data_IF_018135208772
#
_entry.id   IF_018135208772
#
_cell.length_a   1.000
_cell.length_b   1.000
_cell.length_c   1.000
_cell.angle_alpha   90.00
_cell.angle_beta   90.00
_cell.angle_gamma   90.00
#
_symmetry.space_group_name_H-M   'P 1'
#
loop_
_entity.id
_entity.type
_entity.pdbx_description
1 polymer ?
#
# COMPACT_ATOMS: atom_id res chain seq x y z
N UNK A 1 -18.36 46.90 92.69
CA UNK A 1 -17.59 48.36 92.03
C UNK A 1 -18.38 48.19 90.49
N UNK A 2 -19.66 48.95 89.83
CA UNK A 2 -19.67 50.23 90.19
C UNK A 2 -19.28 50.39 88.37
N UNK A 3 -19.88 50.11 86.90
CA UNK A 3 -20.33 51.11 86.38
C UNK A 3 -18.96 51.97 86.22
N UNK A 4 -18.90 52.11 84.79
CA UNK A 4 -19.53 52.79 83.22
C UNK A 4 -18.89 51.98 81.83
N UNK A 5 -19.49 52.27 81.02
CA UNK A 5 -20.76 52.69 80.26
C UNK A 5 -20.19 53.52 79.59
N UNK A 6 -20.34 53.51 77.82
CA UNK A 6 -20.88 54.09 76.64
C UNK A 6 -20.41 53.12 75.23
N UNK A 7 -21.81 53.46 74.29
CA UNK A 7 -22.51 52.68 73.44
C UNK A 7 -22.37 53.94 72.07
N UNK A 8 -21.75 53.14 71.22
CA UNK A 8 -22.92 52.68 70.21
C UNK A 8 -22.48 51.99 68.88
N UNK A 9 -23.07 50.59 69.13
CA UNK A 9 -24.02 50.28 67.50
C UNK A 9 -23.45 50.15 66.05
N UNK A 10 -23.19 48.91 66.11
CA UNK A 10 -22.83 48.24 64.93
C UNK A 10 -23.32 47.11 64.39
N UNK A 11 -24.80 46.61 64.03
CA UNK A 11 -25.16 45.25 64.36
C UNK A 11 -24.48 45.04 62.80
N UNK A 12 -23.60 43.46 63.02
CA UNK A 12 -23.26 42.60 61.88
C UNK A 12 -24.12 41.50 61.35
N UNK A 13 -24.69 42.47 60.59
CA UNK A 13 -25.64 41.29 60.12
C UNK A 13 -24.59 40.44 59.19
N UNK A 14 -24.04 39.21 59.61
CA UNK A 14 -23.61 37.89 59.13
C UNK A 14 -24.55 37.60 57.81
N UNK A 15 -24.16 37.40 56.36
CA UNK A 15 -24.16 36.90 55.55
C UNK A 15 -24.33 35.35 55.60
N UNK A 16 -25.56 34.90 56.28
CA UNK A 16 -25.53 33.43 55.95
C UNK A 16 -25.70 33.35 54.67
N UNK A 17 -24.52 32.58 53.93
CA UNK A 17 -25.11 31.96 52.64
C UNK A 17 -25.77 30.91 52.77
N UNK A 18 -27.39 31.12 52.50
CA UNK A 18 -28.35 29.76 52.61
C UNK A 18 -27.60 28.81 51.42
N UNK A 19 -26.55 27.77 51.72
CA UNK A 19 -27.24 26.61 50.88
C UNK A 19 -28.71 26.02 49.87
N UNK A 20 -28.96 26.49 48.99
CA UNK A 20 -29.79 26.49 48.51
C UNK A 20 -29.18 25.06 47.80
N UNK A 21 -29.70 23.38 48.80
CA UNK A 21 -29.78 22.05 47.90
C UNK A 21 -30.75 22.36 46.91
N UNK A 22 -29.94 22.36 45.80
CA UNK A 22 -30.93 22.34 44.56
C UNK A 22 -30.97 20.52 44.66
N UNK A 23 -32.55 20.43 44.04
CA UNK A 23 -33.20 19.24 44.33
C UNK A 23 -32.31 17.80 43.23
N UNK A 24 -32.19 16.65 43.67
CA UNK A 24 -30.80 16.20 43.07
C UNK A 24 -31.55 15.64 41.33
N UNK A 25 -30.99 16.22 40.51
CA UNK A 25 -31.35 16.35 38.85
C UNK A 25 -31.72 14.75 38.72
N UNK A 26 -33.01 14.12 38.41
CA UNK A 26 -33.44 13.09 38.37
C UNK A 26 -32.16 12.28 37.39
N UNK A 27 -31.67 11.08 38.02
CA UNK A 27 -30.70 10.57 37.19
C UNK A 27 -31.32 10.29 35.91
N UNK A 28 -31.06 10.30 34.62
CA UNK A 28 -31.63 9.61 33.46
C UNK A 28 -30.79 7.97 33.67
N UNK A 29 -32.45 7.54 33.93
CA UNK A 29 -32.45 6.07 33.78
C UNK A 29 -32.18 5.76 32.45
N UNK A 30 -31.02 5.18 32.46
CA UNK A 30 -30.18 4.39 31.18
C UNK A 30 -31.46 3.19 30.93
N UNK A 31 -32.64 3.43 29.87
CA UNK A 31 -33.35 2.44 29.54
C UNK A 31 -32.40 1.40 28.69
N UNK A 32 -31.85 0.67 29.91
CA UNK A 32 -31.03 -0.79 28.66
C UNK A 32 -32.07 -1.19 28.19
N UNK A 33 -32.22 -1.03 26.70
CA UNK A 33 -33.52 -1.62 26.00
C UNK A 33 -32.91 -3.37 26.35
N UNK A 34 -33.49 -3.61 26.71
CA UNK A 34 -33.38 -5.44 27.19
C UNK A 34 -33.51 -5.89 25.73
N UNK A 35 -31.98 -6.18 24.93
CA UNK A 35 -31.80 -6.74 23.90
C UNK A 35 -32.67 -7.88 24.00
N UNK A 36 -34.10 -8.18 23.09
CA UNK A 36 -34.27 -9.11 22.89
C UNK A 36 -33.83 -9.88 22.22
N UNK A 37 -33.09 -11.04 23.09
CA UNK A 37 -32.40 -12.78 23.26
C UNK A 37 -33.84 -13.37 22.85
N UNK A 38 -34.14 -12.52 21.44
CA UNK A 38 -34.99 -13.59 20.94
C UNK A 38 -34.32 -14.86 20.07
N UNK A 39 -34.18 -15.93 20.28
CA UNK A 39 -33.58 -17.40 20.10
C UNK A 39 -32.71 -17.51 18.61
N UNK A 40 -31.29 -17.75 19.04
CA UNK A 40 -29.67 -17.52 18.30
C UNK A 40 -30.54 -18.01 16.89
N UNK A 41 -30.79 -18.18 16.57
CA UNK A 41 -30.82 -18.64 15.26
C UNK A 41 -30.98 -17.71 13.52
N UNK A 42 -29.73 -17.45 12.93
CA UNK A 42 -29.58 -16.35 11.55
C UNK A 42 -30.75 -16.24 11.06
N UNK A 43 -31.54 -17.97 11.13
CA UNK A 43 -32.56 -18.21 9.80
C UNK A 43 -33.79 -17.24 10.21
N UNK A 44 -34.26 -17.22 11.85
CA UNK A 44 -35.54 -15.96 12.07
C UNK A 44 -35.17 -15.12 10.99
N UNK A 45 -33.76 -14.22 11.52
CA UNK A 45 -33.43 -12.91 10.31
C UNK A 45 -33.65 -13.30 8.96
N UNK A 46 -33.48 -13.77 8.45
CA UNK A 46 -33.79 -14.48 7.38
C UNK A 46 -34.80 -14.25 6.43
N UNK A 47 -35.83 -15.06 7.40
CA UNK A 47 -37.32 -15.15 7.61
C UNK A 47 -37.95 -13.39 7.65
N UNK A 48 -37.49 -12.67 8.24
CA UNK A 48 -37.65 -11.18 8.31
C UNK A 48 -37.28 -10.23 7.02
N UNK A 49 -36.89 -10.33 6.01
CA UNK A 49 -35.79 -10.31 5.17
C UNK A 49 -36.68 -10.16 4.60
N UNK A 50 -37.92 -10.79 3.98
CA UNK A 50 -39.09 -11.00 3.08
C UNK A 50 -40.09 -10.16 3.39
N UNK A 51 -39.93 -10.14 5.16
CA UNK A 51 -41.11 -8.68 5.38
C UNK A 51 -40.42 -7.05 5.18
N UNK A 52 -39.42 -6.74 4.73
CA UNK A 52 -38.63 -6.13 4.70
C UNK A 52 -39.77 -5.50 3.64
N UNK A 53 -39.90 -3.66 4.19
CA UNK A 53 -40.78 -2.58 3.50
C UNK A 53 -39.57 -1.49 2.52
N UNK A 54 -38.78 -1.77 2.89
CA UNK A 54 -37.58 -0.90 2.25
C UNK A 54 -36.55 -1.13 2.26
N UNK A 55 -36.09 -0.90 0.91
CA UNK A 55 -34.24 -1.47 1.22
C UNK A 55 -33.42 -1.03 2.31
N UNK A 56 -33.89 -0.15 2.99
CA UNK A 56 -33.15 0.27 4.09
C UNK A 56 -34.04 -0.45 5.16
N UNK A 57 -34.22 -0.97 5.66
CA UNK A 57 -34.65 -1.95 6.51
C UNK A 57 -34.37 -3.20 6.32
N UNK A 58 -34.72 -3.92 4.43
CA UNK A 58 -33.95 -4.98 4.24
C UNK A 58 -32.35 -5.07 4.65
N UNK A 59 -31.33 -3.70 4.66
CA UNK A 59 -30.02 -3.41 4.92
C UNK A 59 -30.03 -3.76 6.42
N UNK A 60 -31.12 -3.26 7.02
CA UNK A 60 -30.48 -3.19 8.88
C UNK A 60 -30.73 -4.79 9.22
N UNK A 61 -31.44 -6.09 8.53
CA UNK A 61 -31.73 -7.10 8.90
C UNK A 61 -30.74 -7.80 8.40
N UNK A 62 -30.16 -7.27 7.27
CA UNK A 62 -28.56 -7.94 6.52
C UNK A 62 -27.48 -7.65 7.26
N UNK A 63 -27.63 -6.86 7.93
CA UNK A 63 -26.21 -6.15 9.13
C UNK A 63 -26.48 -7.20 10.49
N UNK A 64 -27.73 -7.00 10.86
CA UNK A 64 -28.05 -7.98 11.65
C UNK A 64 -27.70 -9.71 11.77
N UNK A 65 -28.08 -9.72 10.45
CA UNK A 65 -27.60 -11.46 10.25
C UNK A 65 -25.90 -11.40 10.16
N UNK A 66 -25.08 -10.94 9.65
CA UNK A 66 -23.75 -10.43 9.54
C UNK A 66 -23.14 -10.39 10.85
N UNK A 67 -24.03 -9.23 12.08
CA UNK A 67 -23.74 -9.70 13.40
C UNK A 67 -23.94 -11.03 14.17
N UNK A 68 -24.80 -11.53 13.76
CA UNK A 68 -25.11 -12.89 14.35
C UNK A 68 -25.33 -14.08 13.80
N UNK A 69 -23.64 -14.35 12.70
CA UNK A 69 -23.79 -15.53 11.93
C UNK A 69 -23.31 -16.80 12.68
N UNK A 70 -24.38 -17.38 13.02
CA UNK A 70 -24.42 -18.37 13.92
C UNK A 70 -26.01 -19.76 12.81
N UNK A 71 -25.30 -20.48 12.26
CA UNK A 71 -26.38 -21.50 11.35
C UNK A 71 -25.81 -22.15 11.68
N UNK A 72 -27.34 -23.13 12.03
CA UNK A 72 -26.86 -24.98 11.84
C UNK A 72 -26.63 -25.10 10.70
N UNK A 73 -25.64 -25.90 10.60
CA UNK A 73 -25.06 -27.01 9.31
C UNK A 73 -26.20 -27.14 7.74
N UNK A 74 -27.40 -27.60 8.59
CA UNK A 74 -28.54 -28.02 7.72
C UNK A 74 -29.16 -26.93 7.01
N UNK A 75 -29.31 -25.85 7.78
CA UNK A 75 -29.87 -24.70 7.23
C UNK A 75 -29.13 -23.49 6.45
N UNK A 76 -27.73 -24.13 6.30
CA UNK A 76 -26.58 -23.05 5.29
C UNK A 76 -27.81 -22.67 4.00
N UNK A 77 -27.56 -24.00 3.63
CA UNK A 77 -27.89 -24.44 1.83
C UNK A 77 -29.35 -23.01 1.62
N UNK A 78 -30.38 -23.36 2.36
CA UNK A 78 -31.54 -22.65 2.61
C UNK A 78 -31.19 -21.28 2.61
N UNK A 79 -30.68 -21.36 3.72
CA UNK A 79 -30.42 -19.65 3.41
C UNK A 79 -30.10 -18.87 2.43
N UNK A 80 -28.86 -19.68 2.04
CA UNK A 80 -28.17 -18.97 0.54
C UNK A 80 -29.32 -19.21 -0.63
N UNK A 81 -29.81 -19.86 -0.65
CA UNK A 81 -30.94 -20.20 -1.64
C UNK A 81 -32.34 -18.57 -0.99
N UNK A 82 -32.43 -18.08 -0.11
CA UNK A 82 -33.07 -17.31 0.17
C UNK A 82 -32.62 -15.92 0.08
N UNK A 83 -31.27 -15.61 -0.03
CA UNK A 83 -30.44 -14.56 0.03
C UNK A 83 -29.97 -14.80 -1.49
N UNK A 84 -30.19 -15.60 -2.02
CA UNK A 84 -30.08 -15.35 -3.93
C UNK A 84 -31.26 -15.28 -4.49
N UNK A 85 -32.25 -15.41 -3.90
CA UNK A 85 -34.02 -15.27 -4.67
C UNK A 85 -34.32 -13.62 -4.10
N UNK A 86 -33.55 -12.93 -2.63
CA UNK A 86 -33.46 -11.68 -2.58
C UNK A 86 -32.94 -11.11 -3.19
N UNK A 87 -31.48 -11.39 -3.88
CA UNK A 87 -30.42 -10.45 -4.51
C UNK A 87 -31.15 -10.42 -5.93
N UNK A 88 -31.89 -11.15 -6.50
CA UNK A 88 -32.58 -11.28 -7.84
C UNK A 88 -33.76 -10.11 -7.79
N UNK A 89 -34.35 -9.87 -7.01
CA UNK A 89 -35.92 -8.62 -6.91
C UNK A 89 -34.99 -7.41 -6.49
N UNK A 90 -33.79 -7.41 -5.61
CA UNK A 90 -33.61 -6.25 -4.66
C UNK A 90 -33.13 -5.14 -5.94
N UNK A 91 -33.54 -4.13 -6.21
CA UNK A 91 -33.30 -2.71 -6.85
C UNK A 91 -32.16 -2.21 -7.04
N UNK A 92 -31.88 -1.68 -5.16
CA UNK A 92 -30.72 -1.30 -4.43
C UNK A 92 -29.21 -1.81 -4.38
N UNK A 93 -28.12 -1.35 -4.80
CA UNK A 93 -26.99 -2.17 -5.39
C UNK A 93 -26.37 -2.04 -3.93
N UNK A 94 -26.48 -1.46 -3.27
CA UNK A 94 -26.02 -2.15 -1.61
C UNK A 94 -26.23 -2.67 -0.85
N UNK A 95 -27.56 -3.26 -1.12
CA UNK A 95 -28.19 -4.31 -0.20
C UNK A 95 -27.88 -5.19 -1.20
N UNK A 96 -27.50 -5.26 -2.67
CA UNK A 96 -27.30 -6.94 -3.51
C UNK A 96 -26.04 -7.12 -2.85
N UNK A 97 -24.93 -5.82 -2.77
CA UNK A 97 -23.54 -6.11 -2.25
C UNK A 97 -23.47 -6.83 -0.83
N UNK A 98 -24.12 -6.37 -0.21
CA UNK A 98 -24.74 -6.48 1.53
C UNK A 98 -24.82 -8.16 0.93
N UNK A 99 -25.61 -8.27 0.31
CA UNK A 99 -25.80 -10.25 0.15
C UNK A 99 -24.82 -10.88 -0.06
N UNK A 100 -24.06 -10.05 -1.11
CA UNK A 100 -22.76 -10.78 -1.76
C UNK A 100 -21.03 -10.88 -1.07
N UNK A 101 -21.44 -9.80 0.19
CA UNK A 101 -20.71 -10.05 1.24
C UNK A 101 -20.81 -10.96 1.87
N UNK A 102 -22.01 -11.26 2.56
CA UNK A 102 -22.44 -12.51 3.45
C UNK A 102 -22.53 -13.83 2.84
N UNK A 103 -22.47 -13.72 1.69
CA UNK A 103 -22.03 -15.26 1.52
C UNK A 103 -20.68 -15.18 1.41
N UNK A 104 -19.86 -14.53 1.17
CA UNK A 104 -18.33 -14.58 1.99
C UNK A 104 -18.18 -15.08 3.33
N UNK A 105 -19.34 -14.30 4.27
CA UNK A 105 -18.51 -14.62 5.84
C UNK A 105 -19.50 -16.27 6.13
N UNK A 106 -20.90 -16.46 5.64
CA UNK A 106 -21.46 -17.66 5.38
C UNK A 106 -20.87 -18.88 5.15
N UNK A 107 -19.09 -19.02 4.20
CA UNK A 107 -18.41 -19.74 3.89
C UNK A 107 -17.43 -19.79 4.60
N UNK A 108 -17.59 -19.35 5.90
CA UNK A 108 -16.54 -19.08 7.07
C UNK A 108 -17.00 -20.34 7.93
N UNK A 109 -18.56 -20.79 7.62
CA UNK A 109 -19.53 -21.61 8.58
C UNK A 109 -18.95 -22.98 8.59
N UNK A 110 -18.97 -23.58 9.90
CA UNK A 110 -18.76 -24.81 9.76
C UNK A 110 -19.86 -25.68 8.85
N UNK A 111 -19.49 -27.07 8.16
CA UNK A 111 -20.63 -27.42 7.20
C UNK A 111 -20.89 -26.84 6.19
N UNK A 112 -20.47 -25.40 5.80
CA UNK A 112 -20.34 -24.67 4.70
C UNK A 112 -20.31 -25.75 3.12
N UNK A 113 -20.76 -25.51 2.50
CA UNK A 113 -20.66 -26.16 0.86
C UNK A 113 -19.68 -25.02 -0.02
N UNK A 114 -18.26 -24.90 0.08
CA UNK A 114 -17.66 -23.79 0.03
C UNK A 114 -18.43 -23.59 -1.57
N UNK A 115 -17.90 -24.87 -2.54
CA UNK A 115 -18.15 -25.19 -4.20
C UNK A 115 -19.58 -24.46 -4.65
N UNK A 116 -20.61 -24.94 -3.61
CA UNK A 116 -21.81 -24.62 -4.26
C UNK A 116 -22.19 -23.25 -4.09
N UNK A 117 -21.59 -22.82 -3.20
CA UNK A 117 -22.02 -21.07 -2.42
C UNK A 117 -21.32 -20.38 -3.65
N UNK A 118 -19.57 -20.92 -4.22
CA UNK A 118 -19.15 -20.29 -5.01
C UNK A 118 -19.95 -20.38 -6.23
N UNK A 119 -20.12 -21.24 -7.01
CA UNK A 119 -21.36 -21.92 -8.33
C UNK A 119 -22.25 -20.66 -8.33
N UNK A 120 -23.08 -20.64 -6.83
CA UNK A 120 -24.49 -19.63 -6.93
C UNK A 120 -23.94 -18.12 -7.13
N UNK A 121 -22.65 -17.54 -6.48
CA UNK A 121 -22.15 -16.26 -6.57
C UNK A 121 -22.09 -16.06 -7.96
N UNK A 122 -21.14 -17.23 -8.53
CA UNK A 122 -20.62 -16.78 -9.82
C UNK A 122 -21.72 -16.08 -10.57
N UNK A 123 -22.83 -17.16 -10.87
CA UNK A 123 -24.14 -17.13 -11.61
C UNK A 123 -24.85 -15.94 -11.09
N UNK A 124 -24.97 -14.90 -10.07
CA UNK A 124 -25.81 -14.17 -9.86
C UNK A 124 -24.91 -12.95 -10.64
N UNK A 125 -23.29 -13.34 -10.58
CA UNK A 125 -22.87 -12.12 -10.98
C UNK A 125 -23.26 -12.25 -12.77
N UNK A 126 -22.98 -12.88 -13.32
CA UNK A 126 -23.48 -12.98 -14.87
C UNK A 126 -24.61 -12.19 -15.38
N UNK A 127 -25.66 -12.27 -14.29
CA UNK A 127 -26.50 -11.10 -14.86
C UNK A 127 -26.32 -9.35 -13.69
N UNK A 128 -25.45 -9.34 -13.41
CA UNK A 128 -24.60 -8.14 -13.01
C UNK A 128 -24.34 -7.23 -13.38
N UNK A 129 -25.10 -6.07 -13.48
CA UNK A 129 -24.78 -4.71 -14.15
C UNK A 129 -23.81 -3.38 -13.10
N UNK A 130 -24.45 -3.29 -12.01
CA UNK A 130 -23.48 -2.66 -10.78
C UNK A 130 -22.39 -2.51 -10.85
N UNK A 131 -21.03 -1.74 -11.22
CA UNK A 131 -19.75 -1.63 -10.61
C UNK A 131 -19.68 -1.96 -9.42
N UNK A 132 -20.54 -1.36 -8.26
CA UNK A 132 -20.51 -1.76 -7.04
C UNK A 132 -20.47 -3.31 -6.18
N UNK A 133 -21.74 -3.62 -7.26
CA UNK A 133 -22.12 -4.61 -6.80
C UNK A 133 -20.84 -6.09 -7.16
N UNK A 134 -20.51 -5.77 -8.44
CA UNK A 134 -19.37 -6.86 -8.92
C UNK A 134 -18.28 -6.73 -8.29
N UNK A 135 -17.81 -5.42 -8.07
CA UNK A 135 -16.65 -5.37 -7.41
C UNK A 135 -16.65 -5.88 -5.82
N UNK A 136 -18.09 -6.48 -5.09
CA UNK A 136 -17.96 -6.57 -4.11
C UNK A 136 -18.45 -8.26 -4.04
N UNK A 137 -18.65 -8.45 -5.02
CA UNK A 137 -18.75 -9.82 -5.90
C UNK A 137 -17.36 -10.71 -5.89
N UNK A 138 -16.44 -10.21 -7.18
CA UNK A 138 -15.24 -10.29 -6.75
C UNK A 138 -14.27 -9.93 -5.56
N UNK A 139 -14.73 -9.48 -4.95
CA UNK A 139 -14.06 -9.65 -3.31
C UNK A 139 -14.86 -10.75 -2.39
N UNK A 140 -15.93 -10.76 -2.51
CA UNK A 140 -16.42 -11.84 -2.03
C UNK A 140 -15.92 -13.44 -2.48
N UNK A 141 -15.38 -13.34 -4.10
CA UNK A 141 -15.02 -14.80 -4.50
C UNK A 141 -13.87 -14.86 -3.85
N UNK A 142 -13.06 -14.10 -3.78
CA UNK A 142 -11.65 -13.63 -2.96
C UNK A 142 -10.97 -14.44 -2.08
N UNK A 143 -12.45 -13.78 -1.44
CA UNK A 143 -12.21 -14.46 0.08
C UNK A 143 -12.63 -15.57 0.20
N UNK A 144 -13.62 -15.99 -0.45
CA UNK A 144 -13.84 -17.92 -0.49
C UNK A 144 -12.85 -18.53 -0.68
N UNK A 145 -12.21 -18.03 -2.06
CA UNK A 145 -10.76 -18.67 -2.57
C UNK A 145 -9.37 -18.93 -1.49
N UNK A 146 -9.80 -18.07 -0.71
CA UNK A 146 -8.70 -17.90 0.42
C UNK A 146 -8.96 -18.96 1.50
N UNK A 147 -10.16 -19.54 1.42
CA UNK A 147 -10.66 -20.80 2.84
C UNK A 147 -10.29 -21.76 1.95
N UNK A 148 -10.00 -22.23 0.50
CA UNK A 148 -9.69 -23.55 0.14
C UNK A 148 -8.47 -23.31 -0.45
N UNK A 149 -7.18 -23.33 -0.22
CA UNK A 149 -5.74 -23.04 -0.61
C UNK A 149 -5.69 -24.02 -1.60
N UNK A 150 -6.01 -25.37 -1.51
CA UNK A 150 -5.47 -26.92 -2.08
C UNK A 150 -6.49 -26.91 -3.31
N UNK A 151 -7.67 -26.35 -3.64
CA UNK A 151 -8.33 -26.45 -4.36
C UNK A 151 -8.60 -25.63 -5.98
N UNK A 152 -7.29 -26.03 -6.59
CA UNK A 152 -7.15 -25.61 -7.69
C UNK A 152 -8.09 -25.06 -8.74
N UNK A 153 -9.34 -26.74 -8.62
CA UNK A 153 -10.07 -26.52 -10.02
C UNK A 153 -10.87 -25.08 -9.27
N UNK A 154 -11.11 -25.10 -8.34
CA UNK A 154 -12.41 -23.94 -7.54
C UNK A 154 -11.44 -22.43 -7.81
N UNK A 155 -9.90 -22.50 -7.50
CA UNK A 155 -9.58 -21.33 -8.05
C UNK A 155 -9.48 -20.85 -9.55
N UNK A 156 -9.28 -22.07 -10.67
CA UNK A 156 -9.36 -21.79 -12.01
C UNK A 156 -10.52 -20.99 -12.11
N UNK A 157 -11.88 -21.49 -12.16
CA UNK A 157 -13.28 -20.85 -12.02
C UNK A 157 -13.12 -19.20 -11.63
N UNK A 158 -12.98 -19.25 -10.38
CA UNK A 158 -12.87 -17.99 -10.00
C UNK A 158 -11.85 -17.30 -10.45
N UNK A 159 -10.97 -17.05 -10.99
CA UNK A 159 -9.88 -16.45 -11.85
C UNK A 159 -10.49 -15.99 -13.08
N UNK A 160 -11.20 -17.48 -13.88
CA UNK A 160 -11.66 -16.89 -15.15
C UNK A 160 -12.87 -16.17 -14.93
N UNK A 161 -13.84 -15.95 -13.96
CA UNK A 161 -14.85 -14.90 -13.98
C UNK A 161 -13.52 -13.36 -13.61
N UNK A 162 -12.58 -13.14 -12.85
CA UNK A 162 -11.86 -12.26 -12.72
C UNK A 162 -11.18 -11.72 -13.80
N UNK A 163 -10.71 -12.61 -14.46
CA UNK A 163 -10.58 -12.19 -16.06
C UNK A 163 -11.46 -11.51 -17.06
N UNK A 164 -12.57 -12.28 -17.08
CA UNK A 164 -13.81 -11.60 -17.91
C UNK A 164 -14.03 -10.05 -17.42
N UNK A 165 -13.89 -9.86 -16.11
CA UNK A 165 -14.61 -8.73 -15.32
C UNK A 165 -13.21 -7.63 -15.09
N UNK A 166 -11.83 -7.93 -15.88
CA UNK A 166 -10.96 -7.04 -16.29
C UNK A 166 -11.44 -5.83 -17.52
N UNK A 167 -12.56 -6.25 -18.20
CA UNK A 167 -12.52 -5.56 -19.72
C UNK A 167 -13.84 -4.38 -19.14
N UNK A 168 -14.32 -4.69 -17.83
CA UNK A 168 -15.35 -3.24 -16.92
C UNK A 168 -14.65 -1.75 -16.99
N UNK A 169 -15.71 -0.95 -17.35
CA UNK A 169 -15.26 0.20 -17.20
C UNK A 169 -14.89 0.67 -16.06
N UNK A 170 -15.11 0.04 -14.79
CA UNK A 170 -14.89 0.60 -13.67
C UNK A 170 -13.72 0.72 -13.53
N UNK A 171 -12.89 0.85 -12.88
CA UNK A 171 -11.11 0.96 -12.12
C UNK A 171 -11.18 -0.16 -11.11
N UNK A 172 -12.93 0.59 -9.70
CA UNK A 172 -12.93 -0.66 -8.99
C UNK A 172 -12.81 -2.38 -9.17
N UNK A 173 -14.05 -2.45 -10.36
CA UNK A 173 -13.92 -4.03 -10.71
C UNK A 173 -12.91 -4.18 -11.06
N UNK A 174 -12.01 -3.55 -11.79
CA UNK A 174 -10.35 -3.56 -12.49
C UNK A 174 -9.47 -4.39 -11.21
N UNK A 175 -9.87 -3.48 -10.27
CA UNK A 175 -8.65 -3.62 -9.09
C UNK A 175 -9.14 -5.02 -8.35
N UNK A 176 -10.36 -4.90 -7.96
CA UNK A 176 -10.52 -6.05 -7.17
C UNK A 176 -10.76 -7.36 -8.11
N UNK A 177 -10.24 -7.50 -9.21
CA UNK A 177 -9.89 -8.53 -10.11
C UNK A 177 -8.68 -8.80 -10.30
N UNK A 178 -7.77 -7.73 -10.77
CA UNK A 178 -6.40 -7.72 -10.19
C UNK A 178 -5.70 -8.53 -8.87
N UNK A 179 -5.87 -8.09 -7.84
CA UNK A 179 -6.08 -8.72 -6.57
C UNK A 179 -6.11 -10.09 -6.47
N UNK A 180 -7.21 -10.44 -7.31
CA UNK A 180 -8.06 -12.10 -6.78
C UNK A 180 -7.17 -12.81 -7.68
N UNK A 181 -6.85 -12.52 -9.56
CA UNK A 181 -5.93 -12.75 -9.79
C UNK A 181 -5.21 -13.12 -9.31
N UNK A 182 -3.99 -11.65 -8.45
CA UNK A 182 -2.79 -11.85 -7.94
C UNK A 182 -2.63 -13.24 -6.71
N UNK A 183 -3.77 -13.29 -6.07
CA UNK A 183 -3.79 -13.91 -4.84
C UNK A 183 -4.36 -15.49 -5.38
N UNK A 184 -5.09 -15.86 -6.26
CA UNK A 184 -6.04 -16.98 -6.44
C UNK A 184 -5.02 -17.94 -7.96
N UNK A 185 -4.01 -17.07 -8.31
CA UNK A 185 -4.24 -17.63 -9.72
C UNK A 185 -3.02 -18.98 -9.47
N UNK A 186 -3.74 -20.30 -10.17
CA UNK A 186 -2.67 -21.44 -9.41
C UNK A 186 -1.51 -21.18 -10.32
N UNK A 187 -0.51 -21.53 -9.11
CA UNK A 187 1.19 -21.18 -9.62
C UNK A 187 1.85 -22.78 -9.52
N UNK A 188 1.45 -23.87 -10.74
CA UNK A 188 2.20 -24.85 -10.67
C UNK A 188 1.88 -25.76 -12.01
N UNK A 189 2.68 -26.66 -12.33
CA UNK A 189 2.90 -27.37 -13.38
C UNK A 189 1.58 -27.93 -14.12
N UNK A 190 1.11 -27.90 -13.27
CA UNK A 190 -0.36 -29.28 -13.70
C UNK A 190 -1.14 -28.20 -14.63
N UNK A 191 -1.31 -27.11 -14.54
CA UNK A 191 -2.35 -25.85 -14.78
C UNK A 191 -2.67 -26.08 -16.67
N UNK A 192 -3.80 -26.63 -17.00
CA UNK A 192 -3.77 -26.23 -18.36
C UNK A 192 -4.01 -24.70 -18.81
N UNK A 193 -3.96 -23.89 -17.60
CA UNK A 193 -3.91 -22.34 -17.69
C UNK A 193 -2.83 -21.49 -18.01
N UNK A 194 -2.24 -21.26 -18.99
CA UNK A 194 -0.48 -21.39 -19.06
C UNK A 194 -0.36 -19.87 -18.03
N UNK A 195 0.19 -19.60 -16.82
CA UNK A 195 0.46 -18.85 -16.34
C UNK A 195 1.05 -17.43 -16.89
N UNK A 196 2.11 -17.68 -17.69
CA UNK A 196 3.05 -16.38 -18.42
C UNK A 196 1.89 -15.67 -19.42
N UNK A 197 1.02 -16.47 -19.71
CA UNK A 197 -0.13 -15.24 -20.25
C UNK A 197 -1.02 -14.51 -19.55
N UNK A 198 -1.22 -14.73 -18.37
CA UNK A 198 -2.34 -14.41 -17.75
C UNK A 198 -1.21 -13.20 -17.18
N UNK A 199 -0.37 -13.47 -16.58
CA UNK A 199 1.11 -12.67 -16.04
C UNK A 199 0.90 -11.44 -17.32
N UNK A 200 1.26 -11.62 -18.56
CA UNK A 200 1.04 -10.49 -19.37
C UNK A 200 -0.04 -10.12 -19.51
N UNK A 201 -1.28 -10.53 -19.85
CA UNK A 201 -2.53 -9.69 -19.51
C UNK A 201 -2.45 -8.81 -18.29
N UNK A 202 -1.75 -9.10 -16.90
CA UNK A 202 -1.78 -8.41 -15.94
C UNK A 202 -0.95 -7.23 -16.21
N UNK A 203 0.40 -7.59 -16.76
CA UNK A 203 1.05 -6.47 -17.19
C UNK A 203 0.39 -5.53 -18.32
N UNK A 204 -0.06 -5.95 -19.14
CA UNK A 204 -0.89 -5.13 -20.12
C UNK A 204 -1.62 -3.75 -19.37
N UNK A 205 -2.45 -4.33 -17.77
CA UNK A 205 -2.92 -3.15 -16.81
C UNK A 205 -1.93 -1.99 -16.33
N UNK A 206 -0.64 -2.57 -16.37
CA UNK A 206 0.48 -0.87 -15.61
C UNK A 206 -0.22 0.34 -16.24
N UNK A 207 -0.38 0.00 -17.65
CA UNK A 207 -0.56 0.97 -18.62
C UNK A 207 -1.67 1.72 -18.88
N UNK A 208 -2.48 1.21 -17.71
CA UNK A 208 -4.15 1.70 -17.54
C UNK A 208 -3.93 3.18 -17.27
N UNK A 209 -4.84 4.23 -17.96
CA UNK A 209 -4.92 5.61 -17.51
C UNK A 209 -4.92 5.52 -16.34
N UNK A 210 -5.57 5.01 -15.68
CA UNK A 210 -6.32 5.19 -14.23
C UNK A 210 -5.10 4.77 -12.97
N UNK A 211 -4.17 5.65 -12.44
CA UNK A 211 -3.34 4.96 -11.24
C UNK A 211 -3.70 3.57 -10.57
N UNK A 212 -5.03 3.79 -10.28
CA UNK A 212 -5.39 2.63 -9.22
C UNK A 212 -5.29 1.36 -9.91
N UNK A 213 -5.77 1.34 -11.03
CA UNK A 213 -5.15 -0.44 -11.55
C UNK A 213 -4.15 -0.54 -12.17
N UNK A 214 -3.21 0.27 -12.63
CA UNK A 214 -1.53 0.31 -12.78
C UNK A 214 -1.07 0.32 -11.06
N UNK A 215 -1.41 0.55 -10.11
CA UNK A 215 -1.05 0.15 -9.06
C UNK A 215 -0.98 -1.48 -8.74
N UNK A 216 -2.70 -1.46 -9.04
CA UNK A 216 -3.33 -2.90 -8.40
C UNK A 216 -2.48 -4.23 -9.89
N UNK A 217 -2.10 -3.90 -10.66
CA UNK A 217 -1.63 -4.66 -11.84
C UNK A 217 0.45 -4.93 -11.02
N UNK A 218 0.72 -4.20 -11.38
CA UNK A 218 2.47 -4.26 -10.50
C UNK A 218 2.02 -4.73 -9.12
N UNK A 219 1.39 -4.86 -8.58
CA UNK A 219 1.37 -5.53 -7.08
C UNK A 219 0.79 -7.05 -7.84
N UNK A 220 -0.19 -7.40 -8.08
CA UNK A 220 -0.89 -8.61 -8.47
C UNK A 220 0.64 -9.17 -9.26
N UNK A 221 1.33 -8.62 -10.15
CA UNK A 221 2.46 -9.20 -10.54
C UNK A 221 3.26 -9.46 -9.54
N UNK A 222 3.54 -8.82 -8.42
CA UNK A 222 4.70 -8.86 -6.78
C UNK A 222 3.61 -10.32 -6.44
N UNK A 223 2.89 -10.33 -5.80
CA UNK A 223 1.86 -11.30 -5.50
C UNK A 223 2.10 -12.54 -6.40
N UNK A 224 2.02 -12.79 -7.13
CA UNK A 224 2.06 -13.92 -7.98
C UNK A 224 3.71 -14.17 -8.05
N UNK A 225 4.52 -13.40 -8.37
CA UNK A 225 6.30 -13.73 -8.03
C UNK A 225 6.45 -14.07 -6.62
N UNK A 226 6.32 -13.82 -5.44
CA UNK A 226 6.48 -14.39 -4.33
C UNK A 226 5.61 -15.69 -4.37
N UNK A 227 4.38 -16.08 -5.05
CA UNK A 227 3.97 -17.71 -4.93
C UNK A 227 5.02 -17.82 -5.85
N UNK A 228 5.85 -17.91 -6.33
CA UNK A 228 6.66 -18.76 -6.67
C UNK A 228 6.65 -18.43 -9.01
N UNK A 229 5.70 -17.35 -9.46
CA UNK A 229 5.99 -17.33 -10.70
C UNK A 229 7.09 -16.57 -10.72
N UNK A 230 8.14 -17.09 -11.68
CA UNK A 230 9.38 -15.96 -12.47
C UNK A 230 8.59 -14.48 -12.86
N UNK A 231 8.92 -13.63 -12.70
CA UNK A 231 9.01 -12.51 -13.46
C UNK A 231 10.05 -12.11 -14.62
N UNK A 232 9.54 -11.39 -15.61
CA UNK A 232 10.83 -11.80 -17.02
C UNK A 232 11.46 -10.09 -16.28
N UNK A 233 12.91 -10.12 -16.80
CA UNK A 233 13.65 -8.95 -16.52
C UNK A 233 13.47 -8.19 -17.20
N UNK A 234 12.92 -8.21 -18.58
CA UNK A 234 12.07 -7.10 -19.30
C UNK A 234 10.92 -6.17 -18.77
N UNK A 235 10.19 -6.46 -17.29
CA UNK A 235 9.42 -5.65 -16.56
C UNK A 235 10.11 -4.61 -15.96
N UNK A 236 11.71 -4.80 -15.85
CA UNK A 236 12.23 -4.20 -15.02
C UNK A 236 12.54 -2.32 -15.67
N UNK A 237 12.54 -2.48 -17.18
CA UNK A 237 12.66 -1.09 -17.57
C UNK A 237 10.95 -0.49 -17.72
N UNK A 238 10.42 -1.08 -17.74
CA UNK A 238 8.49 -0.26 -17.35
C UNK A 238 8.66 0.20 -15.95
N UNK A 239 8.63 -0.58 -14.95
CA UNK A 239 8.82 -0.84 -13.22
C UNK A 239 9.98 0.55 -13.09
N UNK A 240 10.82 0.45 -13.92
CA UNK A 240 11.64 2.12 -13.86
C UNK A 240 10.74 3.38 -14.35
N UNK A 241 9.84 3.51 -15.20
CA UNK A 241 9.14 4.60 -15.99
C UNK A 241 8.32 4.49 -15.06
N UNK A 242 7.24 4.00 -14.12
CA UNK A 242 6.56 3.54 -13.31
C UNK A 242 7.08 4.45 -11.63
N UNK A 243 8.16 4.80 -11.73
CA UNK A 243 9.17 5.16 -10.63
C UNK A 243 8.34 6.78 -10.88
N UNK A 244 8.35 7.68 -12.20
CA UNK A 244 7.91 8.81 -12.54
C UNK A 244 6.57 9.32 -12.49
N UNK A 245 5.47 7.92 -12.05
CA UNK A 245 4.33 8.15 -12.12
C UNK A 245 3.90 9.12 -11.39
N UNK A 246 2.98 9.93 -11.82
CA UNK A 246 2.23 11.13 -11.06
C UNK A 246 1.49 10.49 -9.63
N UNK A 247 0.85 9.33 -9.79
CA UNK A 247 0.55 8.57 -8.53
C UNK A 247 1.27 7.96 -7.50
N UNK A 248 1.48 8.26 -6.36
CA UNK A 248 2.00 7.77 -5.23
C UNK A 248 1.99 6.50 -4.82
N UNK A 249 0.86 6.06 -5.17
CA UNK A 249 0.48 4.42 -4.79
C UNK A 249 0.89 3.79 -6.30
N UNK A 250 1.41 4.55 -7.55
CA UNK A 250 1.91 3.54 -8.62
C UNK A 250 3.12 3.98 -8.99
N UNK A 251 3.92 4.70 -8.36
CA UNK A 251 5.64 5.01 -7.39
C UNK A 251 5.94 4.22 -6.62
N UNK A 252 5.15 4.16 -5.29
CA UNK A 252 5.41 2.79 -4.28
C UNK A 252 5.62 1.16 -4.58
N UNK A 253 4.46 0.71 -5.54
CA UNK A 253 4.66 -0.24 -6.15
C UNK A 253 5.66 -0.78 -7.17
N UNK A 254 5.94 0.26 -7.83
CA UNK A 254 6.48 0.66 -9.25
C UNK A 254 8.45 0.19 -8.42
N UNK A 255 8.08 1.02 -7.26
CA UNK A 255 9.37 0.69 -6.10
C UNK A 255 9.90 -0.88 -5.56
N UNK A 256 8.56 -1.25 -5.05
CA UNK A 256 8.80 -2.52 -5.06
C UNK A 256 9.08 -3.09 -5.65
N UNK A 257 8.82 -3.17 -7.01
CA UNK A 257 9.22 -3.83 -8.29
C UNK A 257 10.39 -4.00 -8.83
N UNK A 258 10.91 -2.72 -8.51
CA UNK A 258 12.56 -2.61 -9.01
C UNK A 258 13.63 -3.12 -8.26
N UNK A 259 12.98 -2.91 -6.74
CA UNK A 259 13.93 -3.75 -5.72
C UNK A 259 14.09 -5.37 -5.49
N UNK A 260 12.89 -6.05 -5.93
CA UNK A 260 12.41 -7.40 -6.22
C UNK A 260 13.01 -7.74 -7.24
N UNK A 261 12.98 -7.24 -8.42
CA UNK A 261 13.98 -7.46 -9.78
C UNK A 261 15.03 -7.33 -9.49
N UNK A 262 15.67 -6.11 -9.11
CA UNK A 262 17.27 -6.25 -8.15
C UNK A 262 18.08 -6.91 -7.57
N UNK A 263 16.94 -7.50 -6.95
CA UNK A 263 17.91 -8.89 -6.03
C UNK A 263 17.26 -10.46 -6.89
N UNK A 264 16.32 -10.23 -7.73
CA UNK A 264 16.40 -11.78 -8.17
C UNK A 264 17.02 -11.50 -9.09
N UNK A 265 17.88 -10.89 -9.91
CA UNK A 265 18.70 -10.66 -11.46
C UNK A 265 19.70 -10.08 -11.22
N UNK A 266 20.50 -10.52 -9.85
CA UNK A 266 21.44 -8.76 -9.75
C UNK A 266 22.43 -8.95 -10.48
N UNK A 267 23.07 -9.93 -10.95
CA UNK A 267 24.46 -9.83 -12.53
C UNK A 267 23.70 -10.08 -13.99
N UNK A 268 22.08 -9.70 -14.15
CA UNK A 268 21.45 -9.44 -15.70
C UNK A 268 22.38 -7.96 -15.83
N UNK A 269 22.59 -7.68 -17.38
CA UNK A 269 23.06 -6.73 -17.48
C UNK A 269 21.98 -6.13 -18.46
N UNK A 270 22.34 -4.78 -18.25
CA UNK A 270 20.88 -3.65 -18.38
C UNK A 270 21.69 -2.37 -19.20
N UNK A 271 21.10 -1.89 -20.53
CA UNK A 271 21.79 -0.72 -21.09
C UNK A 271 21.34 0.39 -20.81
N UNK A 272 21.74 1.46 -19.99
CA UNK A 272 21.58 2.69 -19.72
C UNK A 272 20.31 3.27 -21.53
N UNK A 273 19.00 4.30 -21.25
CA UNK A 273 18.72 4.48 -22.52
C UNK A 273 19.55 5.83 -22.63
N UNK A 274 20.43 6.28 -21.58
CA UNK A 274 20.77 7.47 -21.98
C UNK A 274 22.24 7.74 -21.95
N UNK A 275 22.93 6.82 -21.71
CA UNK A 275 24.60 6.21 -21.82
C UNK A 275 24.98 5.42 -22.88
N UNK A 276 23.92 4.42 -23.31
CA UNK A 276 24.66 3.20 -23.70
C UNK A 276 24.89 2.57 -23.00
N UNK A 277 25.22 2.70 -21.74
CA UNK A 277 26.73 1.93 -20.65
C UNK A 277 25.69 0.43 -20.48
N UNK A 278 26.65 -0.63 -20.67
CA UNK A 278 25.89 -1.80 -19.39
C UNK A 278 26.27 -1.46 -17.86
N UNK A 279 25.10 -1.66 -16.96
CA UNK A 279 25.18 -1.40 -15.71
C UNK A 279 24.44 -2.96 -15.12
N UNK A 280 25.30 -3.46 -14.35
CA UNK A 280 24.51 -4.39 -13.18
C UNK A 280 23.13 -4.05 -12.99
N UNK A 281 21.79 -4.89 -12.93
CA UNK A 281 20.71 -4.44 -12.85
C UNK A 281 20.40 -4.35 -10.89
N UNK A 282 21.26 -4.95 -10.38
CA UNK A 282 21.10 -4.45 -8.81
C UNK A 282 21.91 -2.68 -8.46
N UNK A 283 22.80 -2.97 -9.68
CA UNK A 283 23.36 -1.71 -9.28
C UNK A 283 22.66 -0.26 -9.78
N UNK A 284 21.77 -0.53 -10.40
CA UNK A 284 21.18 0.51 -11.36
C UNK A 284 20.02 0.75 -10.08
N UNK A 285 19.42 -0.43 -10.17
CA UNK A 285 18.33 -0.90 -9.23
C UNK A 285 18.59 0.06 -7.80
N UNK A 286 19.99 -0.31 -6.88
CA UNK A 286 20.20 0.65 -5.75
C UNK A 286 20.31 2.27 -6.20
N UNK A 287 20.70 2.45 -7.82
CA UNK A 287 20.60 3.90 -7.67
C UNK A 287 19.23 4.70 -7.91
N UNK A 288 18.00 3.52 -8.86
CA UNK A 288 16.88 4.54 -8.45
C UNK A 288 16.53 4.44 -7.59
N UNK A 289 16.46 3.40 -6.70
CA UNK A 289 15.71 3.56 -5.12
C UNK A 289 16.37 4.63 -4.42
N UNK A 290 17.50 4.69 -4.59
CA UNK A 290 18.73 6.17 -4.00
C UNK A 290 17.71 7.35 -4.17
N UNK A 291 17.21 8.06 -5.11
CA UNK A 291 16.90 8.58 -5.93
C UNK A 291 15.55 8.50 -5.62
N UNK A 292 14.82 7.41 -5.20
CA UNK A 292 13.74 7.87 -4.36
C UNK A 292 13.38 8.23 -2.93
N UNK A 293 14.82 8.03 -2.13
CA UNK A 293 15.02 8.53 -1.48
C UNK A 293 14.32 10.48 -0.90
N UNK A 294 14.93 11.15 -2.24
CA UNK A 294 13.97 11.97 -2.49
C UNK A 294 12.84 12.65 -3.13
N UNK A 295 12.04 11.67 -3.17
CA UNK A 295 10.32 12.03 -2.92
C UNK A 295 9.53 12.48 -2.54
N UNK A 296 9.13 13.28 -3.51
CA UNK A 296 7.91 14.65 -2.64
C UNK A 296 7.14 13.64 -2.03
N UNK A 297 6.62 12.68 -1.85
CA UNK A 297 5.51 11.56 -1.32
C UNK A 297 6.46 11.24 0.20
N UNK A 298 6.69 11.41 1.65
CA UNK A 298 7.21 10.79 2.53
C UNK A 298 6.76 9.34 2.66
N UNK A 299 5.39 8.82 2.15
CA UNK A 299 5.55 7.43 1.69
C UNK A 299 6.65 6.74 0.97
N UNK A 300 6.78 7.06 0.13
CA UNK A 300 7.66 6.39 -1.38
C UNK A 300 9.14 6.84 0.07
N UNK A 301 9.37 7.70 0.52
CA UNK A 301 11.12 8.57 1.02
C UNK A 301 10.87 7.18 2.32
N UNK A 302 10.11 6.75 2.88
CA UNK A 302 10.05 5.80 3.98
C UNK A 302 10.92 4.08 3.39
N UNK A 303 9.32 4.08 2.47
CA UNK A 303 9.83 2.61 1.87
C UNK A 303 10.79 2.12 0.68
N UNK A 304 11.50 3.40 0.44
CA UNK A 304 12.69 3.40 -0.94
C UNK A 304 13.66 3.20 0.65
N UNK A 305 13.82 3.72 1.66
CA UNK A 305 15.01 3.90 2.48
C UNK A 305 15.04 2.24 3.11
N UNK A 306 13.84 1.72 3.99
CA UNK A 306 13.35 0.44 4.02
C UNK A 306 13.77 -0.56 3.31
N UNK A 307 13.82 -0.14 1.86
CA UNK A 307 14.40 -1.40 1.09
C UNK A 307 15.72 -1.57 0.68
N UNK A 308 16.04 -0.61 0.61
CA UNK A 308 17.78 0.04 0.15
C UNK A 308 18.66 -0.79 1.01
N UNK A 309 18.24 -1.09 2.78
CA UNK A 309 18.97 -1.70 3.69
C UNK A 309 19.30 -3.22 3.19
N UNK A 310 18.02 -4.26 2.50
CA UNK A 310 18.71 -5.05 2.11
C UNK A 310 19.65 -5.27 1.03
N UNK A 311 19.44 -4.24 0.13
CA UNK A 311 20.12 -3.99 -1.29
C UNK A 311 21.76 -4.57 -1.11
N UNK A 312 22.06 -5.93 -0.49
CA UNK A 312 23.98 -6.47 -0.12
C UNK A 312 24.80 -6.13 -1.30
N UNK A 313 24.37 -6.66 -2.62
CA UNK A 313 24.88 -7.67 -3.56
C UNK A 313 25.60 -6.12 -4.54
N UNK A 314 25.03 -4.93 -4.08
CA UNK A 314 25.50 -3.77 -4.93
C UNK A 314 26.82 -3.69 -4.76
N UNK A 315 27.68 -3.37 -6.00
CA UNK A 315 28.70 -2.85 -6.26
C UNK A 315 29.36 -1.24 -5.16
N UNK A 316 30.97 -1.57 -4.41
CA UNK A 316 31.00 -1.12 -3.72
C UNK A 316 31.48 0.39 -4.07
N UNK A 317 31.31 0.59 -5.98
CA UNK A 317 31.76 1.28 -6.15
C UNK A 317 30.09 2.76 -6.19
N UNK A 318 29.02 1.97 -6.30
CA UNK A 318 27.90 2.34 -6.20
C UNK A 318 27.52 3.34 -4.86
N UNK A 319 27.73 2.21 -3.70
CA UNK A 319 27.46 2.66 -2.17
C UNK A 319 28.62 3.74 -1.94
N UNK A 320 29.66 3.84 -2.26
CA UNK A 320 31.08 5.07 -1.84
C UNK A 320 30.28 5.94 -2.06
N UNK A 321 29.06 6.26 -3.76
CA UNK A 321 29.04 7.72 -4.02
C UNK A 321 27.52 8.15 -3.59
N UNK A 322 27.10 6.75 -2.99
CA UNK A 322 25.81 7.28 -2.17
C UNK A 322 26.06 7.98 -1.26
N UNK A 323 27.49 7.58 -0.40
CA UNK A 323 27.74 7.75 0.75
C UNK A 323 28.78 9.49 0.53
N UNK A 324 29.42 9.92 -0.37
CA UNK A 324 30.25 10.97 -0.73
C UNK A 324 29.01 12.33 -0.80
N UNK A 325 29.48 12.90 -0.13
CA UNK A 325 28.73 14.09 0.30
C UNK A 325 29.48 15.62 -0.92
N UNK A 326 30.66 15.48 -1.06
CA UNK A 326 31.28 15.84 -1.48
C UNK A 326 31.29 16.15 -3.40
N UNK A 327 30.80 14.69 -3.91
CA UNK A 327 30.56 14.30 -5.06
C UNK A 327 29.05 15.33 -5.19
N UNK A 328 28.17 15.52 -5.03
CA UNK A 328 26.92 15.97 -4.67
C UNK A 328 27.21 17.92 -5.05
N UNK A 329 28.44 18.15 -4.33
CA UNK A 329 28.81 19.53 -4.67
C UNK A 329 29.53 20.24 -5.64
N UNK A 330 29.90 19.10 -6.45
CA UNK A 330 30.82 18.50 -8.13
C UNK A 330 29.39 18.74 -8.70
N UNK A 331 28.81 18.32 -8.62
CA UNK A 331 26.89 17.86 -9.86
C UNK A 331 26.42 18.62 -9.71
N UNK A 332 26.06 19.91 -8.91
CA UNK A 332 25.54 20.73 -8.89
C UNK A 332 26.36 21.87 -10.48
N UNK A 333 24.77 21.37 -11.16
CA UNK A 333 25.32 22.50 -13.05
C UNK A 333 26.23 23.30 -12.55
N UNK A 334 27.39 23.59 -13.47
CA UNK A 334 28.29 24.43 -13.64
C UNK A 334 27.52 25.63 -14.48
N UNK A 335 27.14 26.41 -13.91
CA UNK A 335 26.62 27.80 -14.67
C UNK A 335 27.44 27.90 -15.82
N UNK A 336 26.97 28.29 -16.64
CA UNK A 336 27.81 28.73 -17.90
C UNK A 336 28.56 29.82 -17.28
N UNK A 337 29.63 29.84 -17.98
CA UNK A 337 30.67 31.15 -17.81
C UNK A 337 29.98 32.42 -18.48
N UNK A 338 28.57 32.17 -19.04
CA UNK A 338 27.80 33.33 -19.62
C UNK A 338 26.71 33.86 -18.82
N UNK A 339 25.89 32.88 -18.08
CA UNK A 339 24.96 32.48 -17.10
C UNK A 339 25.96 33.34 -15.36
N UNK A 340 26.83 33.04 -15.24
CA UNK A 340 27.75 33.43 -14.40
C UNK A 340 28.35 35.33 -14.44
N UNK A 341 28.32 35.51 -16.05
CA UNK A 341 28.76 37.08 -16.22
C UNK A 341 27.68 37.53 -16.21
N UNK A 342 26.52 37.37 -16.54
CA UNK A 342 25.53 37.19 -16.70
C UNK A 342 24.62 37.89 -14.92
N UNK A 343 24.88 37.01 -14.12
CA UNK A 343 24.07 37.43 -12.92
C UNK A 343 24.88 38.80 -12.82
N UNK A 344 26.92 38.75 -12.24
CA UNK A 344 27.25 39.35 -12.15
C UNK A 344 27.18 41.05 -12.99
N UNK A 345 26.68 40.89 -13.94
CA UNK A 345 26.26 41.97 -14.49
C UNK A 345 24.95 42.23 -14.38
N UNK A 346 24.23 41.66 -14.08
CA UNK A 346 22.50 42.28 -13.17
C UNK A 346 22.61 42.52 -11.81
N UNK A 347 23.25 41.53 -10.85
CA UNK A 347 23.25 42.14 -9.70
C UNK A 347 24.09 43.15 -8.94
N UNK A 348 25.04 43.64 -9.74
CA UNK A 348 25.73 44.95 -9.98
C UNK A 348 26.80 44.73 -8.95
N UNK A 349 27.19 43.97 -8.32
CA UNK A 349 28.33 43.48 -7.47
C UNK A 349 29.62 42.84 -8.48
N UNK A 350 30.59 44.27 -8.66
CA UNK A 350 31.82 44.20 -9.01
C UNK A 350 32.54 43.38 -7.90
N UNK A 351 33.49 42.22 -8.44
CA UNK A 351 34.28 41.38 -7.93
C UNK A 351 35.01 42.20 -6.79
N UNK A 352 34.93 41.87 -5.57
CA UNK A 352 35.22 42.04 -4.11
C UNK A 352 36.31 40.68 -4.09
N UNK A 353 37.82 41.08 -3.98
CA UNK A 353 38.46 40.02 -3.73
C UNK A 353 38.23 38.93 -2.81
N UNK A 354 37.09 39.03 -1.98
CA UNK A 354 36.52 37.94 -1.27
C UNK A 354 36.39 36.66 -1.83
N UNK A 355 35.84 36.71 -3.31
CA UNK A 355 35.67 35.41 -3.76
C UNK A 355 36.73 34.75 -4.91
N UNK A 356 37.92 34.68 -5.10
CA UNK A 356 39.32 34.59 -5.19
C UNK A 356 39.63 33.02 -4.85
N UNK A 357 39.02 32.67 -3.93
CA UNK A 357 39.18 31.21 -3.50
C UNK A 357 38.07 30.19 -4.25
N UNK A 358 37.00 30.84 -5.26
CA UNK A 358 36.57 29.83 -6.17
C UNK A 358 36.86 29.62 -7.42
N UNK A 359 37.95 30.54 -7.81
CA UNK A 359 38.42 30.57 -9.26
C UNK A 359 39.91 29.71 -8.88
N UNK A 360 40.36 29.00 -7.66
CA UNK A 360 41.39 27.79 -6.92
C UNK A 360 41.20 26.85 -8.59
N UNK A 361 42.25 26.10 -9.08
CA UNK A 361 41.76 25.09 -10.01
C UNK A 361 41.39 23.73 -9.12
N UNK A 362 39.98 23.16 -9.17
CA UNK A 362 39.37 22.63 -8.40
C UNK A 362 40.43 20.86 -8.67
N UNK A 363 40.53 19.86 -7.90
CA UNK A 363 41.38 18.79 -8.46
C UNK A 363 40.68 18.14 -9.56
N UNK A 364 41.73 17.30 -10.77
CA UNK A 364 41.48 16.99 -11.46
C UNK A 364 40.55 15.79 -11.52
N UNK A 365 39.48 15.92 -11.84
CA UNK A 365 38.27 14.94 -11.65
C UNK A 365 38.95 13.57 -12.13
N UNK A 366 39.09 12.27 -11.21
CA UNK A 366 39.63 11.28 -11.89
C UNK A 366 38.29 10.93 -13.18
N UNK A 367 38.41 10.55 -14.32
CA UNK A 367 37.52 10.27 -15.32
C UNK A 367 36.89 9.05 -14.70
N UNK A 368 36.82 8.12 -13.99
CA UNK A 368 36.54 7.08 -12.87
C UNK A 368 35.65 7.26 -12.30
N UNK A 369 36.06 8.96 -11.84
CA UNK A 369 35.16 9.17 -10.58
C UNK A 369 33.55 10.07 -11.28
N UNK A 370 33.48 9.84 -12.35
CA UNK A 370 32.50 10.69 -13.42
C UNK A 370 31.25 9.96 -12.75
N UNK A 371 30.64 10.57 -12.18
CA UNK A 371 29.33 9.90 -11.71
C UNK A 371 28.23 8.46 -12.90
N UNK A 372 28.72 7.16 -12.31
CA UNK A 372 27.58 6.17 -13.06
C UNK A 372 26.29 6.38 -12.65
N UNK A 373 26.28 7.44 -11.68
CA UNK A 373 24.98 7.25 -10.72
C UNK A 373 24.18 8.48 -11.18
N UNK A 374 23.12 8.58 -11.27
CA UNK A 374 22.00 9.77 -11.22
C UNK A 374 22.20 11.14 -10.55
N UNK A 375 22.45 12.37 -10.48
CA UNK A 375 22.47 13.20 -9.63
C UNK A 375 21.70 13.05 -8.57
N UNK A 376 20.56 12.60 -8.74
CA UNK A 376 19.58 13.05 -7.36
C UNK A 376 20.00 11.46 -6.37
N UNK A 377 20.92 10.10 -6.91
CA UNK A 377 20.97 9.12 -6.01
C UNK A 377 22.29 9.41 -5.28
N UNK A 378 23.59 10.27 -5.96
CA UNK A 378 24.87 10.54 -4.72
C UNK A 378 24.12 10.97 -4.03
N UNK A 379 24.77 10.68 -2.15
CA UNK A 379 24.54 11.56 -0.95
C UNK A 379 23.04 11.17 -0.17
N UNK A 380 22.76 10.27 -1.40
CA UNK A 380 20.65 9.76 -0.67
C UNK A 380 20.98 9.34 0.77
N UNK A 381 22.02 8.52 1.15
CA UNK A 381 22.37 8.43 2.47
C UNK A 381 22.02 9.84 3.66
N UNK A 382 22.85 10.43 3.03
CA UNK A 382 22.89 11.84 3.90
C UNK A 382 22.04 12.46 4.03
N UNK A 383 21.31 12.67 2.81
CA UNK A 383 19.92 13.43 2.86
C UNK A 383 18.86 12.63 3.18
N UNK A 384 18.83 11.23 3.45
CA UNK A 384 17.28 10.69 4.11
C UNK A 384 18.23 10.63 5.89
N UNK A 385 19.29 11.07 6.31
CA UNK A 385 19.33 11.02 7.72
C UNK A 385 19.07 12.74 8.11
N UNK A 386 19.19 13.40 6.96
CA UNK A 386 18.78 15.07 7.14
C UNK A 386 17.28 15.50 6.89
N UNK A 387 16.50 14.08 6.20
CA UNK A 387 15.62 14.24 6.64
C UNK A 387 14.60 14.95 7.46
N UNK A 388 13.31 16.21 7.44
CA UNK A 388 12.68 16.39 8.18
C UNK A 388 11.60 15.57 8.53
N UNK A 389 11.34 14.42 8.47
CA UNK A 389 10.74 13.60 8.72
C UNK A 389 11.65 12.46 9.68
N UNK A 390 10.74 11.89 10.75
CA UNK A 390 11.69 10.65 11.57
C UNK A 390 11.47 9.70 11.13
N UNK A 391 10.05 8.78 10.47
CA UNK A 391 10.43 7.60 9.80
C UNK A 391 11.44 7.50 8.58
N UNK A 392 11.14 8.03 7.66
CA UNK A 392 12.43 8.61 6.52
C UNK A 392 13.61 7.91 7.08
N UNK A 393 14.03 8.89 8.34
CA UNK A 393 15.47 9.22 9.08
C UNK A 393 15.82 7.94 9.92
N UNK A 394 14.99 7.18 10.53
CA UNK A 394 15.02 6.07 11.22
C UNK A 394 15.15 4.91 9.96
N UNK A 395 14.67 4.58 9.02
CA UNK A 395 14.50 3.52 7.92
C UNK A 395 15.79 4.00 6.95
N UNK A 396 16.36 5.30 7.00
CA UNK A 396 17.49 5.17 6.14
C UNK A 396 18.82 4.90 7.23
N UNK A 397 18.68 4.89 8.61
CA UNK A 397 19.61 4.93 9.50
C UNK A 397 19.78 3.34 9.76
N UNK A 398 18.42 2.71 10.13
CA UNK A 398 18.38 1.45 9.92
C UNK A 398 19.15 0.50 8.74
N UNK A 399 19.05 0.91 7.31
CA UNK A 399 19.30 0.10 6.14
C UNK A 399 20.52 0.73 6.31
N UNK A 400 21.05 2.00 6.48
CA UNK A 400 22.43 2.28 6.98
C UNK A 400 23.72 1.53 7.52
N UNK A 401 23.48 0.91 8.77
CA UNK A 401 23.77 -0.28 9.21
C UNK A 401 23.68 -1.22 9.14
N UNK A 402 22.91 -1.87 8.37
CA UNK A 402 22.99 -3.14 7.26
C UNK A 402 23.63 -3.05 6.54
N UNK A 403 23.89 -2.06 5.51
CA UNK A 403 24.73 -2.32 4.51
C UNK A 403 26.12 -2.49 5.01
N UNK A 404 26.59 -0.94 5.88
CA UNK A 404 27.78 -1.16 6.24
C UNK A 404 28.37 -2.28 7.01
N UNK A 405 27.34 -2.94 7.68
CA UNK A 405 28.13 -4.54 8.70
C UNK A 405 27.99 -5.41 7.03
N UNK A 406 27.53 -5.55 6.11
CA UNK A 406 27.57 -6.41 5.20
C UNK A 406 29.01 -6.41 4.51
N UNK A 407 28.95 -4.83 3.89
CA UNK A 407 30.29 -4.58 3.68
C UNK A 407 31.42 -4.65 4.58
N UNK A 408 31.54 -4.59 5.48
CA UNK A 408 32.61 -5.18 6.52
C UNK A 408 32.93 -6.56 6.08
N UNK A 409 31.98 -7.19 6.41
CA UNK A 409 31.82 -8.93 5.98
C UNK A 409 32.48 -9.70 4.62
N UNK A 410 31.96 -8.40 3.73
CA UNK A 410 32.82 -8.62 1.95
C UNK A 410 34.11 -8.41 2.29
N UNK A 411 34.75 -7.45 2.68
CA UNK A 411 36.09 -6.78 2.98
C UNK A 411 36.92 -7.98 4.06
N UNK A 412 35.96 -8.49 4.85
CA UNK A 412 36.87 -9.11 5.56
C UNK A 412 36.62 -10.97 5.66
N UNK A 413 35.93 -11.41 4.54
CA UNK A 413 35.95 -12.62 3.65
C UNK A 413 37.09 -12.26 2.19
N UNK A 414 36.99 -11.19 1.62
CA UNK A 414 37.92 -10.95 0.74
C UNK A 414 39.78 -10.81 0.84
N UNK A 415 39.97 -10.48 2.71
CA UNK A 415 41.09 -10.20 2.99
C UNK A 415 41.32 -11.53 3.56
N UNK A 416 40.67 -12.77 3.69
CA UNK A 416 40.87 -14.15 3.93
C UNK A 416 41.09 -15.59 2.72
N UNK A 417 40.56 -14.41 0.99
CA UNK A 417 40.72 -15.37 0.07
C UNK A 417 41.96 -14.83 -0.37
N UNK A 418 43.00 -13.71 -0.52
CA UNK A 418 44.10 -13.40 -1.01
C UNK A 418 45.46 -14.52 -0.11
N UNK A 419 45.68 -15.27 -0.94
CA UNK A 419 47.14 -15.66 -0.70
C UNK A 419 48.57 -14.57 -0.39
N UNK A 420 49.07 -14.56 0.55
CA UNK A 420 50.18 -13.57 0.66
C UNK A 420 51.30 -14.35 -0.31
#
# INVERSE_FOLDING_TARGET
>A
MVHWGNVPRRLSVSRQHQFTEEPPKPAKKLRLVKKLTLGNSAIVYIGLLEKSKSSNDALQVLVRIADCLKFEEEDIPDVIKKLSEYFQYEVVSTVRAKILALFADISKEQGADIPSITEELISLLKKEESHKVLAQGVSALLKIGRLQPDNQGLHQKIVQVAIQRLKDTSHLVKCTSLELIGDLLPVGATVETSPGSIMRLVGDYTHSDEGRVRSAAFRAMMTLHGRGLTLDPSVYSEACLALKDDYEIVRQEALRLVWVLGRTYPENIIVLPSSDEEVRLVDDAFGKLCNMINDLSMNVRTLAAEKLGSMTLVSPKFLHQTLDKKLMSNMRKKRSAHERAWESITSGEWASGKNWSDDAPREVIDADSVSLMGSGSCGAFVHGLEDEFLAPCLATHLGFIVILSALQVQLDTNRKTTPT
#
